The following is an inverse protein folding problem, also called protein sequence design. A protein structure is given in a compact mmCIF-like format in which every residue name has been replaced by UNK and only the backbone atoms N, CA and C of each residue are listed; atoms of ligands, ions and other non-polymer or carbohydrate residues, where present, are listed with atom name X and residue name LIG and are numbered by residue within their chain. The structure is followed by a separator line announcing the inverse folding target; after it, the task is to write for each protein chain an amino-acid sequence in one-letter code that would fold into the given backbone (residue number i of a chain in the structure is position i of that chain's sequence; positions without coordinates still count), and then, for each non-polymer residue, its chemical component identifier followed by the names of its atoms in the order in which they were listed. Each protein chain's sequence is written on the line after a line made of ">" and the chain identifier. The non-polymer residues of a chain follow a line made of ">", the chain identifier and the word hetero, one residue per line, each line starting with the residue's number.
data_IF_762744831997
#
_entry.id   IF_762744831997
#
_cell.length_a   1.000
_cell.length_b   1.000
_cell.length_c   1.000
_cell.angle_alpha   90.00
_cell.angle_beta   90.00
_cell.angle_gamma   90.00
#
_symmetry.space_group_name_H-M   'P 1'
#
loop_
_entity.id
_entity.type
_entity.pdbx_description
1 polymer ?
#
# COMPACT_ATOMS: atom_id res chain seq x y z
N UNK A 1 -41.12 -23.39 -21.20
CA UNK A 1 -41.97 -23.31 -20.25
C UNK A 1 -41.49 -24.78 -19.35
N UNK A 2 -41.50 -25.34 -18.21
CA UNK A 2 -42.39 -24.15 -16.59
C UNK A 2 -41.05 -24.97 -15.43
N UNK A 3 -40.59 -24.05 -15.06
CA UNK A 3 -40.89 -23.77 -13.34
C UNK A 3 -41.39 -24.51 -12.48
N UNK A 4 -40.88 -24.76 -11.46
CA UNK A 4 -41.40 -24.47 -9.94
C UNK A 4 -40.92 -24.38 -8.75
N UNK A 5 -41.79 -24.30 -7.82
CA UNK A 5 -41.28 -22.66 -7.19
C UNK A 5 -40.84 -23.92 -5.67
N UNK A 6 -40.91 -23.48 -4.29
CA UNK A 6 -40.88 -23.36 -2.75
C UNK A 6 -39.99 -24.60 -2.00
N UNK A 7 -39.47 -24.06 -0.79
CA UNK A 7 -40.14 -23.18 0.05
C UNK A 7 -38.90 -22.84 1.26
N UNK A 8 -39.70 -21.84 1.78
CA UNK A 8 -38.79 -21.03 2.93
C UNK A 8 -39.42 -22.10 4.50
N UNK A 9 -38.07 -21.88 4.91
CA UNK A 9 -38.09 -21.89 6.20
C UNK A 9 -36.78 -21.21 7.30
N UNK A 10 -37.19 -19.74 7.79
CA UNK A 10 -37.04 -19.70 9.23
C UNK A 10 -35.80 -20.34 10.18
N UNK A 11 -35.22 -19.22 10.77
CA UNK A 11 -35.51 -17.76 11.80
C UNK A 11 -34.25 -17.15 11.73
N UNK A 12 -34.51 -15.64 11.41
CA UNK A 12 -34.18 -14.98 12.19
C UNK A 12 -33.98 -14.48 13.66
N UNK A 13 -32.99 -15.17 14.28
CA UNK A 13 -32.33 -14.56 15.93
C UNK A 13 -31.07 -13.92 15.38
N UNK A 14 -31.18 -12.74 14.46
CA UNK A 14 -29.92 -11.99 14.15
C UNK A 14 -29.75 -10.80 15.77
N UNK A 15 -28.97 -11.59 16.84
CA UNK A 15 -28.43 -10.50 17.91
C UNK A 15 -27.40 -9.26 17.18
N UNK A 16 -27.77 -8.38 16.62
CA UNK A 16 -27.19 -7.72 16.09
C UNK A 16 -26.47 -6.58 17.60
N UNK A 17 -25.52 -7.33 18.12
CA UNK A 17 -24.24 -6.53 19.18
C UNK A 17 -23.33 -7.01 18.57
N UNK A 18 -23.00 -7.12 17.14
CA UNK A 18 -21.31 -6.54 16.80
C UNK A 18 -21.32 -5.31 16.88
N UNK A 19 -20.91 -4.82 17.79
CA UNK A 19 -19.86 -3.78 18.08
C UNK A 19 -18.79 -3.57 17.26
N UNK A 20 -18.86 -2.84 15.73
CA UNK A 20 -17.69 -3.03 14.86
C UNK A 20 -17.17 -1.74 15.22
N UNK A 21 -16.00 -2.45 16.09
CA UNK A 21 -14.93 -1.36 16.65
C UNK A 21 -14.52 -1.11 15.26
N UNK A 22 -14.75 -0.21 14.39
CA UNK A 22 -13.88 0.68 14.06
C UNK A 22 -12.59 1.91 15.06
N UNK A 23 -12.20 0.88 14.95
CA UNK A 23 -10.19 1.50 15.65
C UNK A 23 -10.05 1.74 14.22
N UNK A 24 -10.17 3.23 14.83
CA UNK A 24 -9.44 4.12 13.17
C UNK A 24 -8.34 4.44 14.60
N UNK A 25 -7.66 3.08 14.23
CA UNK A 25 -5.73 3.29 14.11
C UNK A 25 -5.50 4.97 13.54
N UNK A 26 -5.62 5.93 14.53
CA UNK A 26 -4.99 6.92 14.20
C UNK A 26 -3.21 7.24 14.25
N UNK A 27 -2.82 6.43 12.62
CA UNK A 27 -2.04 6.69 12.18
C UNK A 27 -0.92 8.10 12.07
N UNK A 28 0.20 8.53 12.61
CA UNK A 28 0.45 9.92 12.51
C UNK A 28 0.92 9.89 10.70
N UNK A 29 0.46 11.21 10.55
CA UNK A 29 1.18 11.60 9.57
C UNK A 29 1.96 11.13 8.68
N UNK A 30 2.49 10.52 7.50
CA UNK A 30 3.65 9.89 6.92
C UNK A 30 4.28 11.39 6.61
N UNK A 31 5.92 11.40 7.00
CA UNK A 31 6.35 12.29 6.87
C UNK A 31 7.85 11.72 5.92
N UNK A 32 8.88 12.32 5.13
CA UNK A 32 10.42 11.63 4.84
C UNK A 32 10.75 11.67 5.91
N UNK A 33 11.10 12.08 7.16
CA UNK A 33 11.79 12.19 8.10
C UNK A 33 11.27 10.23 8.86
N UNK A 34 9.89 10.17 9.21
CA UNK A 34 9.70 9.28 10.13
C UNK A 34 8.80 7.71 8.50
N UNK A 35 9.01 7.82 7.31
CA UNK A 35 8.52 6.92 7.02
C UNK A 35 9.75 5.82 7.14
N UNK A 36 10.80 5.75 7.22
CA UNK A 36 11.54 4.32 7.08
C UNK A 36 10.78 3.55 9.06
N UNK A 37 10.38 4.25 9.88
CA UNK A 37 10.06 3.24 10.58
C UNK A 37 8.57 3.57 11.00
N UNK A 38 7.81 3.30 9.90
CA UNK A 38 6.38 3.69 9.37
C UNK A 38 6.03 2.31 9.63
N UNK A 39 4.74 1.29 9.82
CA UNK A 39 3.93 0.31 9.61
C UNK A 39 3.23 1.30 7.85
N UNK A 40 3.86 0.39 7.15
CA UNK A 40 2.96 0.30 5.72
C UNK A 40 2.20 -0.33 5.20
N UNK A 41 2.01 -1.35 6.01
CA UNK A 41 0.90 -2.92 5.51
C UNK A 41 -0.43 -2.13 5.14
N UNK A 42 -0.71 -0.96 5.78
CA UNK A 42 -2.57 -0.39 5.61
C UNK A 42 -2.09 1.12 5.41
N UNK A 43 -1.00 1.48 4.45
CA UNK A 43 -0.78 3.29 4.22
C UNK A 43 -1.40 2.73 2.70
N UNK A 44 -2.06 4.03 2.17
CA UNK A 44 -2.68 4.34 0.80
C UNK A 44 -1.24 5.22 0.22
N UNK A 45 -1.45 5.37 -1.09
CA UNK A 45 -0.03 5.48 -2.14
C UNK A 45 -0.30 7.48 -1.76
N UNK A 46 -1.05 8.03 -1.41
CA UNK A 46 -1.45 9.34 -1.27
C UNK A 46 -0.96 10.12 0.20
N UNK A 47 -0.63 8.91 1.01
CA UNK A 47 -0.13 9.32 1.99
C UNK A 47 1.70 9.25 1.40
N UNK A 48 1.91 8.72 0.52
CA UNK A 48 3.80 9.36 0.60
C UNK A 48 3.78 10.76 0.13
N UNK A 49 4.94 11.05 1.09
CA UNK A 49 5.28 12.26 1.04
C UNK A 49 6.03 12.43 -0.06
N UNK A 50 5.87 14.12 -0.80
CA UNK A 50 6.04 14.62 -1.64
C UNK A 50 5.49 14.04 -3.45
N UNK A 51 4.64 13.28 -3.48
CA UNK A 51 4.57 12.24 -4.28
C UNK A 51 3.59 13.66 -4.88
N UNK A 52 3.91 13.71 -6.13
CA UNK A 52 3.08 14.59 -6.90
C UNK A 52 2.17 13.58 -7.12
N UNK A 53 0.70 14.59 -6.98
CA UNK A 53 -0.96 13.99 -7.50
C UNK A 53 -1.25 13.38 -8.67
N UNK A 54 -0.32 13.99 -9.71
CA UNK A 54 -0.42 13.59 -10.85
C UNK A 54 0.19 12.22 -11.15
N UNK A 55 1.10 11.88 -10.81
CA UNK A 55 2.10 10.59 -10.40
C UNK A 55 1.50 9.72 -9.75
N UNK A 56 0.72 9.98 -8.51
CA UNK A 56 -0.23 9.51 -7.52
C UNK A 56 -1.11 8.95 -8.45
N UNK A 57 -2.26 9.77 -9.66
CA UNK A 57 -2.94 9.32 -10.53
C UNK A 57 -2.95 8.08 -11.04
N UNK A 58 -1.92 8.23 -11.66
CA UNK A 58 -0.89 7.46 -12.85
C UNK A 58 -0.88 5.67 -12.08
N UNK A 59 -0.59 5.94 -10.82
CA UNK A 59 -0.60 5.00 -9.95
C UNK A 59 -2.13 4.23 -9.31
N UNK A 60 -2.86 4.57 -9.32
CA UNK A 60 -4.21 4.58 -8.78
C UNK A 60 -4.77 4.06 -10.32
N UNK A 61 -4.45 4.47 -11.42
CA UNK A 61 -5.15 3.87 -12.67
C UNK A 61 -4.89 2.37 -12.96
N UNK A 62 -3.94 1.64 -12.78
CA UNK A 62 -2.96 0.54 -12.79
C UNK A 62 -3.61 -0.49 -11.30
N UNK A 63 -4.78 -0.15 -10.75
CA UNK A 63 -4.30 -0.79 -9.01
C UNK A 63 -3.11 -0.79 -8.24
N UNK A 64 -2.52 0.53 -8.09
CA UNK A 64 -1.25 0.47 -7.25
C UNK A 64 -2.34 1.35 -6.50
N UNK A 65 -2.54 0.84 -5.03
CA UNK A 65 -3.47 1.90 -4.83
C UNK A 65 -2.82 2.14 -3.10
N UNK A 66 -2.16 1.13 -2.77
CA UNK A 66 -1.37 0.90 -1.14
C UNK A 66 0.72 1.59 -1.63
N UNK A 67 1.06 1.56 -0.32
CA UNK A 67 2.17 1.76 -0.07
C UNK A 67 2.80 0.00 -0.26
N UNK A 68 2.38 -1.16 0.32
CA UNK A 68 2.24 -2.07 0.12
C UNK A 68 2.30 -2.98 -1.68
N UNK A 69 1.62 -2.58 -2.23
CA UNK A 69 1.94 -2.38 -3.68
C UNK A 69 3.03 -2.20 -4.56
N UNK A 70 3.21 -0.97 -4.09
CA UNK A 70 4.81 -0.48 -4.64
C UNK A 70 5.81 -1.37 -3.75
N UNK A 71 6.33 -1.73 -2.40
CA UNK A 71 6.88 -2.35 -2.12
C UNK A 71 7.13 -3.46 -2.31
N UNK A 72 6.25 -4.13 -2.92
CA UNK A 72 5.96 -5.73 -3.14
C UNK A 72 6.82 -5.72 -4.77
N UNK A 73 6.50 -4.74 -5.18
CA UNK A 73 7.48 -4.73 -6.48
C UNK A 73 8.99 -4.49 -6.33
N UNK A 74 9.24 -3.04 -5.73
CA UNK A 74 10.41 -2.80 -5.13
C UNK A 74 11.13 -4.15 -4.91
N UNK A 75 10.74 -5.23 -3.69
CA UNK A 75 11.24 -6.27 -3.69
C UNK A 75 11.64 -7.70 -4.55
N UNK A 76 10.96 -6.91 -5.74
CA UNK A 76 11.57 -7.78 -7.28
C UNK A 76 12.60 -7.30 -7.47
N UNK A 77 13.32 -6.42 -7.29
CA UNK A 77 14.02 -5.65 -7.99
C UNK A 77 15.28 -6.44 -7.44
N UNK A 78 16.35 -6.03 -8.21
CA UNK A 78 17.95 -6.53 -7.50
C UNK A 78 18.56 -5.42 -7.09
N UNK A 79 18.11 -3.44 -7.43
CA UNK A 79 18.70 -2.60 -7.22
C UNK A 79 18.22 -1.18 -7.16
N UNK A 80 17.90 -0.36 -6.20
CA UNK A 80 17.08 0.99 -5.74
C UNK A 80 16.96 1.32 -7.55
N UNK A 81 17.60 1.26 -8.12
CA UNK A 81 18.25 2.09 -9.52
C UNK A 81 17.02 1.45 -10.55
N UNK A 82 17.17 0.16 -10.72
CA UNK A 82 16.53 -0.71 -11.32
C UNK A 82 14.74 -0.66 -11.11
N UNK A 83 14.41 -0.39 -9.64
CA UNK A 83 13.20 0.07 -9.40
C UNK A 83 12.62 1.63 -10.36
N UNK A 84 13.69 2.41 -9.83
CA UNK A 84 13.74 3.83 -10.36
C UNK A 84 13.16 3.85 -11.77
N UNK A 85 14.37 3.19 -12.52
CA UNK A 85 13.93 2.97 -13.95
C UNK A 85 12.28 2.01 -13.83
N UNK A 86 12.04 1.28 -13.57
CA UNK A 86 10.83 0.79 -13.93
C UNK A 86 9.35 1.57 -13.69
N UNK A 87 9.91 2.27 -12.41
CA UNK A 87 8.65 3.13 -12.29
C UNK A 87 8.57 4.50 -13.25
N UNK A 88 9.61 5.06 -14.03
CA UNK A 88 9.58 6.15 -15.18
C UNK A 88 8.85 5.30 -16.34
N UNK A 89 9.78 3.88 -16.87
CA UNK A 89 9.26 3.38 -17.83
C UNK A 89 8.03 2.70 -18.18
N UNK A 90 7.49 2.28 -16.77
CA UNK A 90 6.03 1.31 -16.80
C UNK A 90 5.22 2.55 -16.77
N UNK A 91 5.73 3.09 -15.67
CA UNK A 91 4.50 4.35 -14.89
C UNK A 91 4.76 5.66 -15.44
N UNK A 92 5.16 5.70 -16.51
CA UNK A 92 5.80 7.07 -16.78
C UNK A 92 5.74 8.31 -15.59
N UNK A 93 5.91 7.89 -14.59
CA UNK A 93 6.19 8.85 -13.51
C UNK A 93 7.62 9.78 -13.82
N UNK A 94 6.87 11.08 -13.11
CA UNK A 94 8.33 11.98 -13.15
C UNK A 94 9.36 11.61 -12.37
N UNK A 95 10.62 12.14 -12.95
CA UNK A 95 11.99 12.11 -12.48
C UNK A 95 11.80 11.79 -10.74
N UNK A 96 11.26 13.02 -10.16
CA UNK A 96 11.08 13.51 -8.81
C UNK A 96 10.46 12.69 -8.36
N UNK A 97 9.07 12.42 -8.59
CA UNK A 97 8.12 11.29 -7.77
C UNK A 97 8.86 9.82 -7.99
N UNK A 98 9.60 9.14 -9.10
CA UNK A 98 10.59 8.09 -9.66
C UNK A 98 11.46 8.30 -7.98
N UNK A 99 12.43 9.23 -7.65
CA UNK A 99 13.50 9.02 -7.08
C UNK A 99 12.73 9.30 -5.67
N UNK A 100 11.51 9.44 -4.86
CA UNK A 100 11.13 9.91 -4.42
C UNK A 100 11.06 8.40 -3.32
N UNK A 101 9.49 7.92 -4.16
CA UNK A 101 9.53 6.77 -4.14
C UNK A 101 10.66 5.71 -3.71
N UNK A 102 11.67 5.68 -4.62
CA UNK A 102 12.48 4.74 -4.53
C UNK A 102 13.57 5.15 -3.86
N UNK A 103 13.65 6.23 -3.38
CA UNK A 103 14.78 6.80 -1.69
C UNK A 103 13.96 6.06 -0.35
N UNK A 104 12.69 6.74 -0.49
CA UNK A 104 11.85 5.97 0.86
C UNK A 104 11.70 4.72 1.11
N UNK A 105 11.18 4.09 -0.01
CA UNK A 105 11.24 2.59 0.09
C UNK A 105 12.66 1.69 0.56
N UNK A 106 13.79 2.01 -0.08
CA UNK A 106 15.19 1.78 0.04
C UNK A 106 15.33 1.96 1.89
N UNK A 107 15.05 2.86 1.80
CA UNK A 107 15.22 4.03 3.38
C UNK A 107 14.82 2.57 4.58
N UNK A 108 13.62 2.49 4.17
CA UNK A 108 12.68 1.48 4.74
C UNK A 108 12.70 0.13 4.76
N UNK A 109 13.60 -0.23 3.66
CA UNK A 109 13.70 -1.87 3.76
C UNK A 109 15.41 -1.78 4.48
N UNK A 110 16.39 -0.85 4.19
CA UNK A 110 17.66 -0.85 4.70
C UNK A 110 17.35 -1.57 6.27
N UNK A 111 16.29 -0.17 6.86
CA UNK A 111 16.04 -0.41 8.25
C UNK A 111 15.21 -1.47 8.87
N UNK A 112 14.29 -2.19 8.20
CA UNK A 112 13.43 -2.97 8.84
C UNK A 112 13.68 -4.58 8.50
N UNK A 113 14.32 -4.55 7.15
CA UNK A 113 14.77 -6.24 6.38
C UNK A 113 16.51 -5.97 6.91
N UNK A 114 17.14 -5.25 6.25
CA UNK A 114 18.84 -5.70 6.65
C UNK A 114 19.40 -5.60 7.99
N UNK A 115 18.74 -4.24 8.61
CA UNK A 115 19.56 -3.88 10.15
C UNK A 115 18.85 -5.23 11.10
N UNK A 116 17.59 -5.51 10.47
CA UNK A 116 17.51 -7.00 11.25
C UNK A 116 18.17 -7.75 11.44
N UNK A 117 18.59 -8.67 10.01
CA UNK A 117 20.19 -9.86 10.03
C UNK A 117 21.14 -9.69 11.11
N UNK A 118 21.54 -8.33 11.34
CA UNK A 118 22.40 -8.29 12.13
C UNK A 118 22.74 -8.45 13.54
N UNK A 119 21.39 -8.87 14.03
CA UNK A 119 20.78 -8.99 15.78
C UNK A 119 20.52 -10.40 15.64
N UNK A 120 20.20 -11.22 14.70
CA UNK A 120 19.58 -12.59 15.08
C UNK A 120 20.94 -13.69 14.55
#
# INVERSE_FOLDING_TARGET
>A
TPTSKQERKSDNDYSAEDHIVSEHLHYDPLTEDNFHNAHLCNRNIDEIPNLNQCDMYKLKAINMNSIRDLLGRYLIHDTPEEFQQFLKQTFNLSKTSAQTITRLLHQWVQYNVDCKREHR
#
